data_IF_109171838863
#
_entry.id   IF_109171838863
#
_cell.length_a   1.000
_cell.length_b   1.000
_cell.length_c   1.000
_cell.angle_alpha   90.00
_cell.angle_beta   90.00
_cell.angle_gamma   90.00
#
_symmetry.space_group_name_H-M   'P 1'
#
loop_
_entity.id
_entity.type
_entity.pdbx_description
1 polymer ?
#
# COMPACT_ATOMS: atom_id res chain seq x y z
N UNK A 1 7.39 1.69 -33.81
CA UNK A 1 7.88 0.21 -33.38
C UNK A 1 6.69 -0.60 -33.01
N UNK A 2 6.34 -1.15 -32.93
CA UNK A 2 5.16 -2.69 -32.55
C UNK A 2 4.48 -2.37 -31.39
N UNK A 3 4.17 -1.37 -31.16
CA UNK A 3 3.53 -1.03 -29.75
C UNK A 3 1.81 -0.92 -30.09
N UNK A 4 1.01 -1.62 -31.37
CA UNK A 4 0.07 -1.96 -32.16
C UNK A 4 -0.52 -2.92 -31.33
N UNK A 5 0.64 -4.28 -31.73
CA UNK A 5 0.20 -5.74 -31.09
C UNK A 5 -0.25 -5.89 -29.87
N UNK A 6 0.56 -4.63 -28.73
CA UNK A 6 0.46 -4.88 -27.53
C UNK A 6 -0.79 -3.87 -27.19
N UNK A 7 -1.35 -2.90 -27.64
CA UNK A 7 -2.46 -2.10 -27.36
C UNK A 7 -4.06 -2.51 -28.01
N UNK A 8 -3.84 -3.21 -29.48
CA UNK A 8 -4.75 -3.41 -30.32
C UNK A 8 -6.17 -4.06 -29.00
N UNK A 9 -5.65 -4.74 -28.13
CA UNK A 9 -6.65 -5.79 -27.39
C UNK A 9 -7.59 -4.42 -26.63
N UNK A 10 -6.73 -3.36 -26.20
CA UNK A 10 -7.21 -2.23 -25.30
C UNK A 10 -8.38 -1.58 -26.25
N UNK A 11 -7.83 -1.16 -27.43
CA UNK A 11 -8.31 -0.29 -28.40
C UNK A 11 -9.62 -1.37 -28.67
N UNK A 12 -9.70 -1.98 -29.27
CA UNK A 12 -10.93 -2.59 -29.60
C UNK A 12 -12.04 -2.83 -28.24
N UNK A 13 -11.43 -2.98 -27.13
CA UNK A 13 -12.55 -3.06 -26.12
C UNK A 13 -12.93 -1.61 -25.81
N UNK A 14 -12.26 -0.32 -26.05
CA UNK A 14 -12.31 0.92 -25.89
C UNK A 14 -13.23 1.41 -27.23
N UNK A 15 -13.10 1.03 -28.17
CA UNK A 15 -13.98 1.03 -29.63
C UNK A 15 -15.30 0.51 -29.21
N UNK A 16 -15.14 -0.78 -28.33
CA UNK A 16 -16.73 -1.70 -27.92
C UNK A 16 -17.27 -0.56 -27.29
N UNK A 17 -16.77 -0.27 -25.91
CA UNK A 17 -17.17 0.84 -25.02
C UNK A 17 -17.68 1.51 -25.44
N UNK A 18 -17.43 2.26 -27.02
CA UNK A 18 -18.02 3.78 -27.21
C UNK A 18 -18.83 3.65 -28.36
N UNK A 19 -18.95 2.18 -28.41
CA UNK A 19 -19.81 2.00 -29.74
C UNK A 19 -21.23 2.09 -29.29
N UNK A 20 -22.61 2.79 -30.30
CA UNK A 20 -23.46 3.12 -29.61
C UNK A 20 -24.56 1.88 -29.01
N UNK A 21 -24.81 1.98 -27.72
CA UNK A 21 -25.98 1.12 -27.42
C UNK A 21 -26.72 2.05 -26.23
N UNK A 22 -27.74 1.45 -25.93
CA UNK A 22 -28.81 1.70 -25.42
C UNK A 22 -28.01 1.95 -23.31
N UNK A 23 -27.19 1.44 -23.20
CA UNK A 23 -26.23 0.95 -22.07
C UNK A 23 -25.15 2.34 -22.01
N UNK A 24 -24.63 3.15 -22.69
CA UNK A 24 -23.62 4.27 -22.84
C UNK A 24 -24.32 5.32 -23.44
N UNK A 25 -25.68 5.59 -23.39
CA UNK A 25 -25.96 6.95 -24.13
C UNK A 25 -26.03 8.06 -23.84
N UNK A 26 -25.86 7.36 -22.38
CA UNK A 26 -25.41 9.16 -21.42
C UNK A 26 -24.37 9.12 -21.18
N UNK A 27 -23.75 8.58 -21.53
CA UNK A 27 -22.29 8.54 -21.73
C UNK A 27 -21.95 9.28 -23.09
N UNK A 28 -21.95 9.25 -23.82
CA UNK A 28 -21.81 9.54 -25.63
C UNK A 28 -22.59 11.07 -25.45
N UNK A 29 -23.76 11.28 -24.85
CA UNK A 29 -24.26 12.64 -25.01
C UNK A 29 -23.55 13.56 -24.23
N UNK A 30 -22.73 13.04 -22.45
CA UNK A 30 -22.28 13.77 -22.05
C UNK A 30 -20.77 14.31 -22.82
N UNK A 31 -20.27 13.05 -23.60
CA UNK A 31 -18.94 13.12 -24.27
C UNK A 31 -19.17 12.98 -25.58
N UNK A 32 -19.86 14.21 -25.99
CA UNK A 32 -19.77 14.39 -27.97
C UNK A 32 -18.23 14.87 -28.17
N UNK A 33 -17.82 14.50 -29.14
CA UNK A 33 -16.75 14.75 -30.01
C UNK A 33 -16.37 16.32 -29.85
N UNK A 34 -14.82 16.70 -29.92
CA UNK A 34 -14.22 17.80 -29.24
C UNK A 34 -14.35 18.96 -30.61
N UNK A 35 -14.81 19.76 -30.28
CA UNK A 35 -14.52 20.85 -31.56
C UNK A 35 -13.21 21.01 -32.11
N UNK A 36 -12.26 20.80 -31.13
CA UNK A 36 -10.72 20.56 -31.53
C UNK A 36 -10.57 19.43 -31.36
N UNK A 37 -10.76 18.41 -31.94
CA UNK A 37 -10.49 17.17 -31.62
C UNK A 37 -8.70 16.49 -31.94
N UNK A 38 -8.14 16.96 -32.72
CA UNK A 38 -6.53 17.36 -33.16
C UNK A 38 -5.89 17.29 -31.97
N UNK A 39 -6.09 18.65 -30.85
CA UNK A 39 -5.83 19.27 -29.31
C UNK A 39 -6.00 18.84 -28.70
N UNK A 40 -7.26 18.58 -28.24
CA UNK A 40 -7.50 16.87 -27.70
C UNK A 40 -6.83 15.72 -27.30
N UNK A 41 -6.81 15.30 -28.84
CA UNK A 41 -6.19 13.52 -29.11
C UNK A 41 -4.50 13.83 -28.46
N UNK A 42 -3.59 14.98 -28.90
CA UNK A 42 -2.56 15.27 -28.26
C UNK A 42 -2.20 15.35 -26.69
N UNK A 43 -2.91 16.20 -26.32
CA UNK A 43 -3.55 16.14 -24.79
C UNK A 43 -3.78 14.56 -24.10
N UNK A 44 -4.57 14.53 -24.24
CA UNK A 44 -5.07 12.77 -23.79
C UNK A 44 -4.23 11.82 -24.38
N UNK A 45 -3.56 11.83 -25.46
CA UNK A 45 -2.28 10.44 -25.74
C UNK A 45 -1.65 10.23 -24.59
N UNK A 46 -0.54 11.55 -24.00
CA UNK A 46 0.01 10.86 -22.75
C UNK A 46 -0.51 10.46 -21.35
N UNK A 47 -2.08 11.36 -21.35
CA UNK A 47 -2.36 11.00 -19.92
C UNK A 47 -2.99 9.82 -20.17
N UNK A 48 -3.33 8.91 -21.18
CA UNK A 48 -3.63 7.50 -21.15
C UNK A 48 -2.59 6.91 -21.64
N UNK A 49 -1.28 7.03 -22.35
CA UNK A 49 -0.37 5.95 -21.81
C UNK A 49 0.46 6.00 -20.23
N UNK A 50 0.70 7.42 -19.50
CA UNK A 50 0.71 7.31 -18.48
C UNK A 50 -0.65 6.47 -17.20
N UNK A 51 -2.09 6.35 -18.00
CA UNK A 51 -2.53 5.60 -16.97
C UNK A 51 -2.36 3.95 -17.36
N UNK A 52 -2.10 3.37 -18.36
CA UNK A 52 -2.04 2.39 -18.70
C UNK A 52 -0.39 1.87 -18.09
N UNK A 53 0.41 2.49 -17.77
CA UNK A 53 1.74 2.42 -17.20
C UNK A 53 1.44 1.80 -15.85
N UNK A 54 0.57 2.67 -14.98
CA UNK A 54 -0.12 2.63 -14.06
C UNK A 54 -1.06 1.63 -13.58
N UNK A 55 -1.61 1.65 -14.50
CA UNK A 55 -2.47 0.17 -14.63
C UNK A 55 -1.68 -1.36 -14.51
N UNK A 56 -1.04 -1.56 -15.60
CA UNK A 56 -0.14 -3.15 -15.13
C UNK A 56 0.47 -2.77 -13.89
N UNK A 57 0.93 -1.78 -13.07
CA UNK A 57 1.83 -1.22 -12.05
C UNK A 57 0.68 -1.92 -10.91
N UNK A 58 -0.57 -1.41 -11.18
CA UNK A 58 -1.49 -2.02 -10.34
C UNK A 58 -1.54 -2.99 -9.81
N UNK A 59 -1.87 -3.52 -11.55
CA UNK A 59 -2.16 -5.17 -11.83
C UNK A 59 -0.96 -6.29 -11.47
N UNK A 60 0.42 -5.84 -11.08
CA UNK A 60 1.08 -6.36 -10.35
C UNK A 60 0.78 -6.03 -9.06
N UNK A 61 0.90 -5.04 -8.62
CA UNK A 61 1.16 -4.94 -7.14
C UNK A 61 -0.26 -5.60 -6.56
N UNK A 62 -1.47 -5.32 -6.89
CA UNK A 62 -3.01 -5.86 -6.81
C UNK A 62 -3.16 -7.64 -6.65
N UNK A 63 -2.77 -7.60 -7.90
CA UNK A 63 -3.04 -9.23 -8.48
C UNK A 63 -2.53 -10.37 -8.31
N UNK A 64 -1.32 -9.73 -8.33
CA UNK A 64 0.15 -10.81 -8.32
C UNK A 64 0.40 -10.79 -6.45
N UNK A 65 1.19 -9.49 -6.35
CA UNK A 65 2.42 -9.62 -5.27
C UNK A 65 1.25 -9.58 -3.84
N UNK A 66 0.22 -8.77 -3.73
CA UNK A 66 -1.18 -9.49 -2.75
C UNK A 66 -1.40 -11.16 -2.58
N UNK A 67 -1.45 -11.40 -3.59
CA UNK A 67 -2.29 -12.88 -3.83
C UNK A 67 -0.82 -13.57 -3.58
N UNK A 68 0.42 -13.26 -3.88
CA UNK A 68 0.95 -14.16 -4.02
C UNK A 68 1.73 -14.16 -2.03
N UNK A 69 1.72 -13.16 -1.79
CA UNK A 69 1.71 -13.29 -0.36
C UNK A 69 0.61 -13.82 0.91
N UNK A 70 -0.49 -13.61 0.48
CA UNK A 70 -1.48 -14.29 0.95
C UNK A 70 -1.56 -15.97 0.91
N UNK A 71 -1.10 -15.97 -0.42
CA UNK A 71 -0.85 -17.30 -0.88
C UNK A 71 0.05 -18.08 -0.02
N UNK A 72 1.29 -17.52 0.21
CA UNK A 72 2.62 -18.04 1.06
C UNK A 72 2.28 -17.66 2.65
N UNK A 73 1.46 -17.16 2.85
CA UNK A 73 1.06 -16.86 4.48
C UNK A 73 -0.09 -18.11 5.15
N UNK A 74 -1.45 -18.38 4.15
CA UNK A 74 -1.77 -19.44 4.16
C UNK A 74 -0.73 -20.97 4.03
N UNK A 75 -0.08 -20.87 3.24
CA UNK A 75 1.08 -22.19 3.01
C UNK A 75 1.64 -22.13 4.52
N UNK A 76 2.24 -21.52 4.51
CA UNK A 76 3.05 -21.43 6.25
C UNK A 76 2.41 -21.19 7.08
N UNK A 77 0.95 -20.73 7.30
CA UNK A 77 0.02 -21.24 8.67
C UNK A 77 -0.36 -22.98 8.65
N UNK A 78 -0.89 -23.44 7.12
CA UNK A 78 -0.80 -24.70 7.27
C UNK A 78 0.11 -25.80 7.37
N UNK A 79 1.60 -25.40 7.04
CA UNK A 79 2.76 -25.92 7.49
C UNK A 79 2.92 -26.25 8.91
N UNK A 80 2.44 -24.88 9.65
CA UNK A 80 3.17 -24.88 10.96
C UNK A 80 1.52 -25.14 11.39
N UNK A 81 0.19 -25.83 11.11
CA UNK A 81 -0.78 -26.55 11.80
C UNK A 81 -0.43 -27.68 11.78
N UNK A 82 0.09 -28.33 10.61
CA UNK A 82 -0.39 -29.73 10.06
C UNK A 82 1.08 -30.52 9.58
N UNK A 83 2.37 -30.03 9.64
CA UNK A 83 3.51 -30.67 10.42
C UNK A 83 3.68 -31.65 10.62
N UNK A 84 4.35 -32.76 10.59
CA UNK A 84 4.89 -34.17 10.87
C UNK A 84 6.45 -34.63 10.50
N UNK A 85 6.52 -35.17 11.32
CA UNK A 85 8.16 -36.00 10.72
C UNK A 85 7.53 -37.08 10.92
N UNK A 86 6.93 -38.11 9.68
CA UNK A 86 6.80 -39.40 9.93
C UNK A 86 6.37 -40.08 8.73
N UNK A 87 7.16 -41.12 8.79
CA UNK A 87 7.29 -42.15 7.34
C UNK A 87 5.43 -42.79 6.73
N UNK A 88 4.84 -42.43 7.83
CA UNK A 88 3.16 -42.84 8.16
C UNK A 88 2.12 -41.66 7.50
N UNK A 89 2.38 -40.57 6.95
CA UNK A 89 1.74 -39.73 6.73
C UNK A 89 2.60 -38.30 6.35
N UNK A 90 2.19 -37.46 5.25
CA UNK A 90 3.13 -36.45 4.87
C UNK A 90 2.34 -35.21 5.72
N UNK A 91 1.74 -34.86 6.77
CA UNK A 91 0.69 -34.22 7.40
C UNK A 91 0.10 -35.01 8.67
N UNK A 92 -0.06 -34.23 9.41
CA UNK A 92 -0.21 -34.46 11.17
C UNK A 92 -1.98 -35.50 11.05
N UNK A 93 -2.73 -35.43 9.93
CA UNK A 93 -4.06 -35.72 9.76
C UNK A 93 -4.13 -37.05 9.34
N UNK A 94 -2.80 -37.24 8.54
CA UNK A 94 -2.47 -38.70 7.51
C UNK A 94 -1.82 -39.63 8.44
N UNK A 95 -0.98 -38.63 9.53
CA UNK A 95 -0.20 -39.48 10.32
C UNK A 95 -1.14 -39.98 11.67
N UNK A 96 -2.38 -39.34 12.30
CA UNK A 96 -2.50 -39.83 13.17
C UNK A 96 -3.53 -41.07 12.82
N UNK A 97 -4.55 -40.78 11.94
CA UNK A 97 -5.16 -42.07 11.28
C UNK A 97 -4.17 -43.30 10.34
N UNK A 98 -3.66 -43.01 10.16
CA UNK A 98 -2.77 -44.56 9.93
C UNK A 98 -1.65 -44.99 11.23
N UNK A 99 -1.45 -44.39 11.76
CA UNK A 99 -0.55 -44.63 13.49
C UNK A 99 -1.13 -45.76 14.06
N UNK A 100 -0.79 -46.73 14.22
CA UNK A 100 -0.81 -47.86 15.65
C UNK A 100 -0.10 -48.28 16.03
N UNK A 101 1.17 -47.11 16.48
CA UNK A 101 2.16 -47.80 17.35
C UNK A 101 1.74 -46.89 18.68
N UNK A 102 1.56 -47.59 20.23
CA UNK A 102 1.62 -46.82 20.93
C UNK A 102 2.48 -45.11 21.24
N UNK A 103 2.38 -44.22 22.11
CA UNK A 103 3.32 -43.39 22.02
C UNK A 103 4.40 -43.46 23.05
N UNK A 104 5.55 -43.19 22.48
CA UNK A 104 6.71 -43.72 23.30
C UNK A 104 7.50 -42.30 23.67
N UNK A 105 8.38 -42.02 25.05
CA UNK A 105 9.66 -40.40 24.88
C UNK A 105 9.81 -40.03 24.01
N UNK A 106 10.37 -41.34 22.36
CA UNK A 106 10.84 -40.33 21.25
C UNK A 106 9.83 -39.82 20.39
N UNK A 107 8.30 -39.75 20.39
CA UNK A 107 7.71 -38.91 20.08
C UNK A 107 7.62 -37.70 19.92
N UNK A 108 7.31 -37.53 21.25
CA UNK A 108 7.27 -35.95 22.08
C UNK A 108 8.57 -35.24 22.00
N UNK A 109 9.80 -35.46 21.16
CA UNK A 109 11.12 -34.75 21.46
C UNK A 109 11.33 -34.16 20.75
N UNK A 110 11.88 -33.59 20.48
CA UNK A 110 13.07 -33.26 19.13
C UNK A 110 12.81 -32.75 17.98
N UNK A 111 13.27 -32.58 16.91
CA UNK A 111 13.00 -32.44 15.61
C UNK A 111 11.28 -33.21 15.49
N UNK A 112 10.60 -33.97 15.28
CA UNK A 112 9.80 -34.52 15.45
C UNK A 112 8.36 -33.81 16.26
N UNK A 113 8.80 -33.37 17.51
CA UNK A 113 7.51 -32.24 18.04
C UNK A 113 7.64 -30.92 17.72
N UNK A 114 9.17 -30.73 16.96
CA UNK A 114 9.05 -29.15 16.51
C UNK A 114 7.82 -28.77 15.04
N UNK A 115 7.72 -30.15 14.79
CA UNK A 115 7.27 -29.62 13.31
C UNK A 115 5.51 -29.17 13.07
N UNK A 116 5.04 -29.21 13.72
CA UNK A 116 3.41 -28.73 13.35
C UNK A 116 2.71 -28.71 15.04
N UNK A 117 2.09 -27.57 15.00
CA UNK A 117 0.89 -27.35 16.32
C UNK A 117 0.16 -29.17 16.61
N UNK A 118 -0.62 -29.38 15.82
CA UNK A 118 -1.37 -29.99 15.97
C UNK A 118 -0.81 -31.44 16.29
N UNK A 119 0.46 -31.70 15.97
CA UNK A 119 1.62 -32.83 16.67
C UNK A 119 1.63 -32.34 18.22
N UNK A 120 1.79 -31.06 18.44
CA UNK A 120 2.55 -30.28 19.50
C UNK A 120 1.09 -30.58 20.45
N UNK A 121 -0.22 -30.35 20.03
CA UNK A 121 -1.30 -30.44 20.84
C UNK A 121 -1.12 -32.05 21.31
N UNK A 122 -1.44 -32.80 20.33
CA UNK A 122 -0.91 -34.49 20.68
C UNK A 122 -0.55 -34.64 22.03
N UNK A 123 1.02 -34.46 21.79
CA UNK A 123 1.71 -34.54 22.76
C UNK A 123 1.31 -34.02 24.29
N UNK A 124 0.76 -32.64 24.10
CA UNK A 124 0.65 -31.74 25.31
C UNK A 124 -0.74 -32.57 26.04
N UNK A 125 -1.97 -32.78 25.57
CA UNK A 125 -2.99 -33.11 25.55
C UNK A 125 -3.61 -34.65 25.61
N UNK A 126 -2.51 -35.72 24.94
CA UNK A 126 -2.95 -36.47 24.66
C UNK A 126 -2.17 -38.32 25.55
N UNK A 127 -2.17 -38.20 26.38
CA UNK A 127 -1.27 -39.37 26.80
C UNK A 127 -1.56 -40.69 26.40
N UNK A 128 -0.92 -41.82 26.68
CA UNK A 128 -0.59 -43.34 26.55
C UNK A 128 -1.99 -43.63 26.80
N UNK A 129 -2.74 -44.00 27.91
CA UNK A 129 -3.86 -44.37 28.21
C UNK A 129 -4.98 -43.13 28.47
N UNK A 130 -6.36 -43.24 28.67
CA UNK A 130 -7.06 -42.25 28.63
C UNK A 130 -7.14 -41.49 29.64
N UNK A 131 -6.74 -42.42 30.80
CA UNK A 131 -6.57 -41.38 32.77
C UNK A 131 -5.62 -40.61 32.08
N UNK A 132 -4.87 -40.31 31.42
CA UNK A 132 -3.39 -38.92 31.15
C UNK A 132 -4.07 -38.46 30.14
N UNK A 133 -5.16 -38.23 29.60
CA UNK A 133 -5.95 -37.06 28.64
C UNK A 133 -6.53 -35.83 28.77
N UNK A 134 -6.44 -36.08 30.60
CA UNK A 134 -7.50 -35.26 31.06
C UNK A 134 -7.14 -33.19 31.15
N UNK A 135 -5.62 -33.47 31.36
CA UNK A 135 -4.79 -31.80 31.50
C UNK A 135 -5.27 -31.07 30.48
N UNK A 136 -5.66 -31.09 28.92
CA UNK A 136 -6.00 -30.09 28.84
C UNK A 136 -7.10 -29.17 28.88
N UNK A 137 -8.78 -30.74 28.71
CA UNK A 137 -9.73 -29.94 28.68
C UNK A 137 -10.34 -30.36 30.23
N UNK A 138 -10.03 -30.98 31.13
CA UNK A 138 -10.28 -31.38 32.57
C UNK A 138 -11.21 -32.61 32.48
N UNK A 139 -11.16 -32.89 31.85
CA UNK A 139 -11.64 -34.73 31.42
C UNK A 139 -11.18 -36.01 30.53
N UNK A 140 -11.39 -36.77 30.59
CA UNK A 140 -11.05 -37.88 29.82
C UNK A 140 -11.37 -38.12 27.93
N UNK A 141 -10.62 -38.34 27.41
CA UNK A 141 -10.93 -38.09 26.24
C UNK A 141 -11.53 -39.78 26.14
N UNK A 142 -12.14 -39.89 25.43
CA UNK A 142 -12.40 -41.76 24.79
C UNK A 142 -11.31 -42.56 24.32
N UNK A 143 -10.31 -42.07 23.96
CA UNK A 143 -9.19 -42.28 23.21
C UNK A 143 -7.85 -41.88 23.45
N UNK A 144 -6.97 -42.52 23.78
CA UNK A 144 -5.81 -42.31 23.70
C UNK A 144 -4.31 -42.38 22.58
N UNK A 145 -3.06 -42.54 22.58
CA UNK A 145 -2.48 -42.67 21.50
C UNK A 145 -1.78 -43.89 21.80
N UNK A 146 -2.77 -45.03 21.98
CA UNK A 146 -2.54 -46.13 21.97
C UNK A 146 -1.93 -47.01 20.99
N UNK A 147 -1.42 -48.20 21.22
CA UNK A 147 -1.01 -49.27 20.15
C UNK A 147 -2.36 -50.02 19.02
N UNK A 148 -3.34 -48.63 18.73
CA UNK A 148 -4.74 -49.51 18.21
C UNK A 148 -4.96 -48.30 16.78
N UNK A 149 -4.65 -48.71 15.16
CA UNK A 149 -4.76 -47.67 14.16
C UNK A 149 -6.05 -46.92 14.25
N UNK A 150 -5.84 -45.38 14.54
CA UNK A 150 -6.56 -44.18 14.33
C UNK A 150 -7.14 -43.62 15.34
N UNK A 151 -6.63 -44.74 16.72
CA UNK A 151 -7.08 -44.11 18.09
C UNK A 151 -6.79 -42.46 18.13
N UNK A 152 -5.47 -42.37 18.15
CA UNK A 152 -4.73 -40.93 17.85
C UNK A 152 -5.65 -39.69 16.95
N UNK A 153 -6.32 -40.20 15.76
CA UNK A 153 -7.27 -39.56 14.88
C UNK A 153 -8.64 -39.33 15.72
N UNK A 154 -9.30 -39.85 16.12
CA UNK A 154 -10.30 -40.34 16.86
C UNK A 154 -10.02 -39.46 18.38
N UNK A 155 -9.09 -39.19 18.89
CA UNK A 155 -8.91 -38.40 20.66
C UNK A 155 -8.70 -36.95 19.74
N UNK A 156 -7.74 -37.01 18.99
CA UNK A 156 -7.37 -35.51 18.29
C UNK A 156 -8.91 -34.71 17.68
N UNK A 157 -9.86 -35.61 17.13
CA UNK A 157 -11.08 -34.97 16.53
C UNK A 157 -12.26 -34.88 17.55
N UNK A 158 -11.71 -35.19 19.26
CA UNK A 158 -12.51 -35.18 20.16
C UNK A 158 -12.10 -34.35 20.86
N UNK A 159 -10.76 -33.95 20.68
CA UNK A 159 -9.43 -32.66 21.31
C UNK A 159 -10.19 -31.64 20.82
N UNK A 160 -9.94 -31.75 19.64
CA UNK A 160 -10.29 -30.39 18.26
C UNK A 160 -11.71 -29.24 18.89
N UNK A 161 -12.80 -30.11 19.56
CA UNK A 161 -14.02 -29.42 19.38
C UNK A 161 -13.98 -28.31 20.40
N UNK A 162 -13.20 -28.79 21.30
CA UNK A 162 -12.64 -28.08 22.43
C UNK A 162 -11.84 -26.36 22.31
N UNK A 163 -11.17 -26.64 21.01
CA UNK A 163 -10.60 -25.47 20.28
C UNK A 163 -11.45 -24.12 20.48
N UNK A 164 -12.53 -23.82 20.37
CA UNK A 164 -13.42 -23.24 20.19
C UNK A 164 -13.88 -22.33 21.16
N UNK A 165 -13.54 -23.04 22.49
CA UNK A 165 -14.16 -22.13 23.90
C UNK A 165 -13.65 -21.30 24.56
N UNK A 166 -12.31 -21.23 23.35
CA UNK A 166 -11.51 -19.64 24.44
C UNK A 166 -12.34 -18.45 23.39
N UNK A 167 -10.98 -17.46 23.47
CA UNK A 167 -11.27 -16.01 22.38
C UNK A 167 -10.51 -16.76 21.31
N UNK A 168 -11.43 -16.08 20.32
CA UNK A 168 -10.62 -16.45 18.98
C UNK A 168 -10.46 -15.06 18.56
N UNK A 169 -8.97 -14.67 18.49
CA UNK A 169 -8.11 -13.40 18.08
C UNK A 169 -8.78 -13.23 16.71
N UNK A 170 -8.79 -11.89 16.11
CA UNK A 170 -9.02 -11.37 14.76
C UNK A 170 -7.76 -11.94 13.94
N UNK A 171 -7.19 -12.50 12.85
CA UNK A 171 -6.00 -12.84 12.14
C UNK A 171 -5.38 -11.67 11.90
N UNK A 172 -4.58 -11.04 12.37
CA UNK A 172 -3.23 -10.06 11.84
C UNK A 172 -1.50 -10.82 12.04
N UNK A 173 -0.81 -9.69 11.83
CA UNK A 173 0.27 -10.42 12.02
C UNK A 173 1.04 -9.90 13.17
N UNK A 174 0.52 -9.33 14.45
CA UNK A 174 0.72 -9.04 15.47
C UNK A 174 -0.26 -10.04 16.66
N UNK A 175 -1.17 -10.02 16.10
CA UNK A 175 -1.77 -11.51 17.12
C UNK A 175 -0.85 -12.77 17.00
N UNK A 176 -0.44 -13.11 15.06
CA UNK A 176 0.50 -14.32 15.43
C UNK A 176 1.67 -14.29 16.36
N UNK A 177 2.41 -13.51 16.05
CA UNK A 177 3.35 -12.94 16.59
C UNK A 177 3.17 -13.18 18.37
N UNK A 178 2.27 -12.43 18.93
CA UNK A 178 1.75 -12.40 20.24
C UNK A 178 1.53 -13.98 20.66
N UNK A 179 0.90 -14.72 19.83
CA UNK A 179 0.48 -16.40 19.94
C UNK A 179 1.88 -17.22 20.61
N UNK A 180 2.97 -16.86 19.22
CA UNK A 180 4.10 -17.52 19.07
C UNK A 180 4.85 -16.96 20.26
N UNK A 181 4.95 -15.98 20.87
CA UNK A 181 5.78 -15.29 21.91
C UNK A 181 4.78 -15.95 23.58
N UNK A 182 3.74 -16.00 23.60
CA UNK A 182 2.94 -16.42 24.40
C UNK A 182 3.43 -17.99 24.86
N UNK A 183 3.32 -18.71 23.75
CA UNK A 183 3.84 -20.16 23.84
C UNK A 183 5.34 -20.36 24.25
N UNK A 184 6.03 -20.12 23.59
CA UNK A 184 7.51 -19.34 23.87
C UNK A 184 8.04 -19.20 25.53
N UNK A 185 6.70 -18.36 26.02
CA UNK A 185 6.96 -17.41 27.25
C UNK A 185 6.41 -19.41 28.36
N UNK A 186 6.09 -20.35 27.76
CA UNK A 186 5.69 -21.26 28.69
C UNK A 186 6.36 -22.51 28.64
N UNK A 187 7.40 -22.10 28.15
CA UNK A 187 8.68 -23.33 27.69
C UNK A 187 9.71 -23.03 29.10
N UNK A 188 9.81 -24.15 29.36
CA UNK A 188 10.44 -24.67 31.09
C UNK A 188 9.58 -23.50 32.27
N UNK A 189 8.54 -23.57 32.15
CA UNK A 189 7.60 -22.96 33.56
C UNK A 189 7.13 -23.90 34.45
N UNK A 190 7.43 -25.19 33.91
CA UNK A 190 6.59 -26.68 34.66
C UNK A 190 7.48 -27.55 35.39
N UNK A 191 8.55 -27.59 35.32
CA UNK A 191 9.59 -28.54 35.55
C UNK A 191 9.87 -28.38 36.84
N UNK A 192 10.22 -29.47 38.15
CA UNK A 192 10.41 -29.52 39.09
C UNK A 192 11.44 -30.01 39.95
N UNK A 193 12.52 -30.10 39.42
CA UNK A 193 13.64 -30.69 39.89
C UNK A 193 14.72 -29.96 38.64
N UNK A 194 14.76 -30.10 37.93
CA UNK A 194 16.23 -30.25 36.95
C UNK A 194 16.65 -30.26 35.60
N UNK A 195 15.10 -30.55 34.42
CA UNK A 195 15.24 -31.00 33.49
C UNK A 195 13.94 -29.37 32.92
N UNK A 196 14.31 -28.20 33.03
CA UNK A 196 13.54 -27.63 32.93
C UNK A 196 13.60 -26.20 32.35
N UNK A 197 14.66 -26.56 30.96
CA UNK A 197 14.84 -25.17 30.15
C UNK A 197 14.00 -25.71 28.35
N UNK A 198 13.42 -26.77 28.83
CA UNK A 198 12.86 -27.53 27.19
C UNK A 198 12.13 -28.36 26.75
N UNK A 199 10.98 -27.93 27.89
CA UNK A 199 9.82 -28.52 28.18
C UNK A 199 8.47 -27.78 28.05
N UNK A 200 7.60 -28.30 27.43
CA UNK A 200 6.22 -27.51 27.70
C UNK A 200 5.25 -28.66 28.23
N UNK A 201 4.19 -28.69 28.80
CA UNK A 201 3.22 -29.33 29.22
C UNK A 201 3.60 -29.86 31.39
N UNK A 202 2.91 -31.34 31.53
CA UNK A 202 3.40 -31.83 32.38
C UNK A 202 4.37 -32.72 32.50
N UNK A 203 5.21 -32.63 32.85
CA UNK A 203 6.93 -33.84 33.52
C UNK A 203 7.37 -33.45 34.80
N UNK A 204 6.97 -35.07 35.77
CA UNK A 204 7.87 -35.33 36.71
C UNK A 204 9.59 -35.69 36.98
N UNK A 205 9.61 -35.84 35.26
CA UNK A 205 11.20 -35.98 35.14
C UNK A 205 11.93 -35.89 34.04
N UNK A 206 12.79 -36.70 33.18
CA UNK A 206 13.21 -36.35 31.97
C UNK A 206 12.89 -36.42 30.37
N UNK A 207 11.40 -37.08 30.87
CA UNK A 207 10.52 -37.57 29.96
C UNK A 207 9.29 -37.03 29.26
N UNK A 208 8.54 -37.44 28.14
CA UNK A 208 7.33 -37.06 27.95
C UNK A 208 6.89 -38.49 26.97
N UNK A 209 6.66 -39.26 28.07
CA UNK A 209 6.19 -41.11 27.25
C UNK A 209 4.39 -40.84 27.37
N UNK A 210 4.01 -39.64 27.76
CA UNK A 210 2.25 -40.00 28.20
C UNK A 210 1.62 -40.93 29.07
N UNK A 211 2.68 -41.16 29.95
CA UNK A 211 2.14 -42.23 30.96
C UNK A 211 2.03 -40.80 32.36
N UNK A 212 1.32 -40.64 33.53
CA UNK A 212 1.16 -40.07 34.25
C UNK A 212 2.41 -39.41 34.95
N UNK A 213 1.77 -37.81 34.77
CA UNK A 213 3.23 -37.03 35.44
C UNK A 213 3.72 -36.46 34.38
N UNK A 214 3.50 -37.23 33.19
CA UNK A 214 4.67 -37.02 31.66
C UNK A 214 4.13 -36.74 30.19
N UNK A 215 2.75 -36.07 30.47
CA UNK A 215 2.28 -35.34 28.83
C UNK A 215 2.96 -34.37 29.12
N UNK A 216 3.32 -34.01 28.01
CA UNK A 216 4.39 -33.03 27.59
C UNK A 216 5.50 -33.27 26.55
N UNK A 217 5.91 -31.79 25.38
CA UNK A 217 6.71 -31.65 24.29
C UNK A 217 7.76 -31.60 24.91
N UNK A 218 8.70 -32.13 24.41
CA UNK A 218 10.56 -31.82 24.57
C UNK A 218 11.08 -31.04 23.38
N UNK A 219 11.43 -29.91 23.79
CA UNK A 219 12.08 -29.29 22.45
C UNK A 219 13.88 -29.05 22.65
N UNK A 220 14.36 -30.16 22.82
CA UNK A 220 15.96 -30.10 23.11
C UNK A 220 16.80 -29.74 22.39
N UNK A 221 16.38 -29.89 21.14
CA UNK A 221 16.82 -29.24 19.67
C UNK A 221 16.99 -27.82 19.34
N UNK A 222 15.95 -27.37 20.00
CA UNK A 222 15.73 -25.62 19.96
C UNK A 222 16.34 -24.96 21.20
N UNK A 223 15.98 -25.62 22.56
CA UNK A 223 16.50 -25.00 23.57
C UNK A 223 17.45 -25.93 24.59
N UNK A 224 18.19 -25.36 25.44
CA UNK A 224 19.24 -26.13 26.04
C UNK A 224 18.96 -25.86 27.23
N UNK A 225 18.89 -26.97 28.28
CA UNK A 225 18.96 -26.96 30.06
C UNK A 225 20.40 -26.80 30.33
N UNK A 226 21.13 -26.30 29.63
CA UNK A 226 22.82 -26.41 29.93
C UNK A 226 23.10 -24.39 29.17
N UNK A 227 23.78 -23.41 30.10
CA UNK A 227 23.98 -22.59 29.56
C UNK A 227 24.99 -22.48 28.81
N UNK A 228 25.92 -23.13 28.46
CA UNK A 228 26.83 -23.09 27.39
C UNK A 228 26.60 -23.58 26.50
N UNK A 229 25.56 -24.19 25.93
CA UNK A 229 25.34 -24.82 25.40
C UNK A 229 24.01 -23.97 24.53
N UNK A 230 24.06 -22.96 24.08
CA UNK A 230 22.84 -22.00 23.26
C UNK A 230 22.41 -22.74 22.15
N UNK A 231 20.98 -23.15 22.03
CA UNK A 231 20.64 -23.43 20.64
C UNK A 231 20.10 -22.25 19.82
N UNK A 232 20.15 -22.09 17.96
CA UNK A 232 20.53 -21.04 17.90
C UNK A 232 19.23 -20.84 16.36
N UNK A 233 18.07 -22.31 16.25
CA UNK A 233 17.59 -22.52 15.78
C UNK A 233 16.10 -22.37 16.48
N UNK A 234 15.31 -21.93 15.97
CA UNK A 234 13.70 -21.93 16.54
C UNK A 234 12.75 -22.50 16.02
N UNK A 235 11.24 -23.52 17.00
CA UNK A 235 10.94 -24.23 16.45
C UNK A 235 10.07 -24.31 15.14
N UNK A 236 10.34 -25.22 14.24
CA UNK A 236 9.55 -25.38 12.80
C UNK A 236 8.47 -24.78 12.68
N UNK A 237 7.15 -24.91 13.33
CA UNK A 237 5.80 -24.49 13.50
C UNK A 237 5.98 -23.42 13.84
N UNK A 238 6.97 -22.36 14.41
CA UNK A 238 6.47 -20.87 15.60
C UNK A 238 7.52 -20.36 14.55
N UNK A 239 8.45 -20.62 13.54
CA UNK A 239 9.15 -19.96 12.54
C UNK A 239 7.66 -19.85 11.20
N UNK A 240 7.72 -20.97 11.00
CA UNK A 240 6.66 -20.84 10.06
C UNK A 240 5.52 -19.90 10.47
N UNK A 241 5.11 -19.44 11.67
CA UNK A 241 3.92 -18.89 12.03
C UNK A 241 4.33 -17.30 12.02
N UNK A 242 5.87 -17.04 12.17
CA UNK A 242 6.51 -15.65 11.97
C UNK A 242 6.82 -15.48 10.23
N UNK A 243 7.11 -16.46 9.59
CA UNK A 243 6.78 -16.67 8.73
C UNK A 243 5.59 -15.77 7.42
N UNK A 244 4.43 -16.40 8.18
CA UNK A 244 3.35 -15.79 7.46
C UNK A 244 3.04 -14.40 8.09
N UNK A 245 3.12 -14.36 8.95
CA UNK A 245 2.81 -13.07 10.08
C UNK A 245 4.01 -11.84 8.91
N UNK A 246 4.73 -12.23 8.30
CA UNK A 246 5.63 -11.40 7.82
C UNK A 246 5.26 -11.39 6.12
N UNK A 247 5.19 -12.39 5.74
CA UNK A 247 3.83 -12.75 4.17
C UNK A 247 2.61 -11.69 4.59
N UNK A 248 2.03 -11.49 5.83
CA UNK A 248 0.80 -10.82 5.53
C UNK A 248 1.10 -9.61 5.76
N UNK A 249 2.51 -8.91 6.31
CA UNK A 249 2.55 -7.57 6.90
C UNK A 249 2.84 -6.85 5.34
N UNK A 250 3.79 -7.91 3.99
CA UNK A 250 4.14 -7.61 2.80
C UNK A 250 2.80 -7.45 1.81
N UNK A 251 1.99 -8.20 2.47
CA UNK A 251 -0.01 -7.71 1.83
C UNK A 251 0.13 -6.81 1.73
N UNK A 252 0.09 -6.54 2.76
CA UNK A 252 -0.74 -4.80 3.43
C UNK A 252 0.07 -3.70 2.64
N UNK A 253 1.17 -4.26 2.69
CA UNK A 253 2.18 -3.05 2.12
C UNK A 253 1.59 -2.80 0.55
N UNK A 254 2.05 -4.45 -0.26
CA UNK A 254 1.48 -3.70 -2.02
C UNK A 254 0.07 -3.34 -1.63
N UNK A 255 -0.73 -3.97 -0.65
CA UNK A 255 -2.40 -3.64 -0.97
C UNK A 255 -2.56 -2.06 -1.05
N UNK A 256 -1.32 -1.22 0.37
CA UNK A 256 -1.42 0.23 0.48
C UNK A 256 -1.18 1.10 -1.19
N UNK A 257 0.27 -0.17 -1.29
CA UNK A 257 1.18 0.66 -2.63
C UNK A 257 -0.24 0.68 -4.06
N UNK A 258 -0.85 -0.25 -3.88
CA UNK A 258 -1.91 -0.46 -4.94
C UNK A 258 -2.63 0.95 -4.67
N UNK A 259 -3.24 0.84 -3.91
CA UNK A 259 -4.43 1.65 -3.40
C UNK A 259 -3.77 3.22 -3.97
N UNK A 260 -2.17 3.36 -3.80
CA UNK A 260 -2.16 4.93 -4.45
C UNK A 260 -1.97 4.70 -5.41
N UNK A 261 -1.49 4.02 -5.92
CA UNK A 261 -1.73 3.51 -7.95
C UNK A 261 -3.02 4.03 -8.05
N UNK A 262 -3.71 3.21 -8.16
CA UNK A 262 -5.61 3.20 -8.25
C UNK A 262 -5.98 4.70 -8.23
N UNK A 263 -5.28 5.70 -7.32
CA UNK A 263 -5.72 6.89 -7.03
C UNK A 263 -4.95 8.03 -7.86
N UNK A 264 -3.69 7.54 -8.42
CA UNK A 264 -3.04 7.84 -9.14
C UNK A 264 -3.92 7.82 -10.64
N UNK A 265 -4.75 6.49 -10.89
CA UNK A 265 -5.11 6.91 -11.87
C UNK A 265 -6.53 7.38 -12.45
N UNK A 266 -7.09 7.36 -11.10
CA UNK A 266 -8.55 7.99 -10.68
C UNK A 266 -8.11 9.78 -11.21
N UNK A 267 -7.13 10.48 -10.58
CA UNK A 267 -6.83 11.46 -10.55
C UNK A 267 -6.11 12.07 -12.17
N UNK A 268 -5.48 11.03 -12.80
CA UNK A 268 -5.14 10.79 -14.40
C UNK A 268 -6.78 11.09 -15.06
N UNK A 269 -7.73 9.88 -14.74
CA UNK A 269 -8.79 10.22 -15.52
C UNK A 269 -9.49 11.81 -15.45
N UNK A 270 -9.78 12.02 -13.93
CA UNK A 270 -10.40 13.62 -14.17
C UNK A 270 -9.39 14.23 -14.71
N UNK A 271 -8.42 14.83 -14.67
CA UNK A 271 -7.29 15.21 -15.52
C UNK A 271 -7.90 15.11 -17.10
N UNK A 272 -7.88 13.85 -17.77
CA UNK A 272 -8.70 13.46 -19.17
C UNK A 272 -9.82 14.34 -19.71
N UNK A 273 -10.70 13.95 -18.28
CA UNK A 273 -12.37 14.58 -18.42
C UNK A 273 -11.93 15.83 -18.70
N UNK A 274 -11.01 16.59 -17.77
CA UNK A 274 -11.46 18.43 -17.73
C UNK A 274 -10.54 18.51 -19.37
N UNK A 275 -9.47 18.25 -19.64
CA UNK A 275 -9.04 18.62 -20.79
C UNK A 275 -9.82 18.12 -22.06
N UNK A 276 -10.74 16.97 -22.09
CA UNK A 276 -11.72 16.93 -23.25
C UNK A 276 -12.99 17.07 -22.79
N UNK A 277 -13.45 18.36 -21.75
CA UNK A 277 -14.18 19.42 -21.25
C UNK A 277 -14.03 20.89 -22.30
N UNK A 278 -12.68 21.02 -21.91
CA UNK A 278 -11.83 22.24 -22.48
C UNK A 278 -12.13 21.99 -23.69
N UNK A 279 -11.55 20.75 -24.69
CA UNK A 279 -12.16 20.81 -26.13
C UNK A 279 -12.83 20.67 -26.53
N UNK A 280 -14.55 21.08 -25.91
CA UNK A 280 -15.52 21.45 -26.51
C UNK A 280 -15.62 22.83 -26.52
N UNK A 281 -15.15 23.83 -25.24
CA UNK A 281 -15.09 24.95 -26.10
C UNK A 281 -14.69 25.29 -27.21
N UNK A 282 -15.50 26.06 -28.14
CA UNK A 282 -15.19 26.61 -29.55
C UNK A 282 -14.26 27.65 -28.99
N UNK A 283 -13.07 27.51 -29.25
CA UNK A 283 -11.94 28.64 -30.02
C UNK A 283 -13.08 29.35 -30.65
N UNK A 284 -13.86 30.81 -30.74
CA UNK A 284 -14.00 31.38 -31.44
C UNK A 284 -12.46 32.14 -31.99
N UNK A 285 -12.13 32.03 -33.01
CA UNK A 285 -11.46 32.55 -33.98
C UNK A 285 -12.52 33.38 -34.68
N UNK A 286 -12.51 34.74 -33.50
CA UNK A 286 -12.76 35.71 -34.39
C UNK A 286 -11.46 36.09 -35.31
N UNK A 287 -11.73 35.66 -36.47
CA UNK A 287 -10.92 36.21 -37.52
C UNK A 287 -11.01 38.16 -37.69
N UNK A 288 -10.32 38.59 -36.30
CA UNK A 288 -9.53 39.79 -36.05
C UNK A 288 -8.15 39.44 -37.23
N UNK A 289 -8.21 40.24 -38.10
CA UNK A 289 -7.24 40.49 -39.16
C UNK A 289 -5.84 40.71 -38.67
N UNK A 290 -4.98 39.75 -39.14
CA UNK A 290 -3.37 39.62 -38.93
C UNK A 290 -3.31 40.75 -38.01
N UNK A 291 -2.60 40.44 -36.24
CA UNK A 291 -1.51 40.89 -35.84
C UNK A 291 -1.02 39.46 -35.29
N UNK A 292 0.54 39.40 -34.94
CA UNK A 292 1.24 37.91 -34.89
C UNK A 292 0.86 37.47 -33.63
N UNK A 293 1.86 36.35 -33.82
CA UNK A 293 1.87 35.46 -32.61
C UNK A 293 2.70 36.26 -31.59
N UNK A 294 2.24 36.03 -29.79
CA UNK A 294 2.53 36.26 -28.75
C UNK A 294 4.32 36.28 -29.15
N UNK A 295 5.19 36.86 -29.64
CA UNK A 295 6.59 37.00 -29.21
C UNK A 295 6.75 37.08 -27.53
N UNK A 296 7.78 35.65 -27.43
CA UNK A 296 8.25 35.26 -25.94
C UNK A 296 8.99 36.75 -25.88
N UNK A 297 8.71 37.16 -24.14
CA UNK A 297 9.31 38.50 -23.07
C UNK A 297 10.63 38.92 -23.89
N UNK A 298 10.70 39.86 -24.51
CA UNK A 298 11.91 40.39 -24.11
C UNK A 298 11.56 41.99 -23.41
N UNK A 299 12.02 41.89 -22.23
CA UNK A 299 12.60 43.37 -21.73
C UNK A 299 12.52 44.68 -22.66
N UNK A 300 11.44 45.53 -23.20
CA UNK A 300 11.86 46.38 -23.86
C UNK A 300 12.66 47.55 -23.75
N UNK A 301 14.12 47.45 -23.55
CA UNK A 301 15.62 48.35 -23.35
C UNK A 301 14.98 49.61 -24.49
N UNK A 302 14.35 50.68 -24.11
CA UNK A 302 13.98 52.21 -24.48
C UNK A 302 15.41 52.99 -24.44
N UNK A 303 16.29 52.64 -23.89
CA UNK A 303 17.36 53.57 -23.58
C UNK A 303 18.56 53.24 -24.89
N UNK A 304 19.22 54.07 -24.82
CA UNK A 304 19.96 54.18 -26.32
C UNK A 304 20.05 54.46 -27.55
N UNK A 305 18.40 54.37 -27.77
CA UNK A 305 18.03 54.49 -29.38
C UNK A 305 18.10 56.23 -29.74
N UNK A 306 18.44 56.61 -30.25
CA UNK A 306 18.94 57.76 -30.82
C UNK A 306 18.25 58.34 -31.98
N UNK A 307 16.97 57.51 -32.63
CA UNK A 307 16.35 58.76 -33.74
C UNK A 307 14.64 57.72 -33.55
N UNK A 308 14.04 58.88 -34.03
CA UNK A 308 12.47 59.15 -33.72
C UNK A 308 11.91 57.72 -34.27
N UNK A 309 12.48 57.38 -35.76
CA UNK A 309 11.75 56.19 -36.43
C UNK A 309 12.18 55.37 -35.77
N UNK A 310 13.30 54.60 -35.33
CA UNK A 310 13.32 53.38 -34.65
C UNK A 310 12.81 53.59 -33.42
N UNK A 311 12.33 54.41 -32.56
CA UNK A 311 12.20 54.72 -31.38
C UNK A 311 10.51 54.26 -31.57
N UNK A 312 9.91 54.56 -32.74
CA UNK A 312 8.12 54.47 -32.96
C UNK A 312 8.08 53.19 -33.14
N UNK A 313 9.13 52.34 -33.77
CA UNK A 313 8.92 51.05 -34.39
C UNK A 313 9.20 50.34 -33.20
N UNK A 314 10.16 50.44 -32.45
CA UNK A 314 10.43 49.91 -30.93
C UNK A 314 8.85 50.63 -29.78
N UNK A 315 8.26 51.00 -30.18
CA UNK A 315 6.93 51.79 -29.69
C UNK A 315 7.19 51.86 -27.98
N UNK A 316 8.29 52.93 -28.52
CA UNK A 316 8.60 53.48 -27.11
C UNK A 316 7.85 54.75 -27.61
N UNK A 317 8.53 56.05 -26.31
CA UNK A 317 7.77 57.45 -26.79
C UNK A 317 8.84 58.02 -26.96
N UNK A 318 8.63 59.26 -28.25
CA UNK A 318 9.95 60.00 -28.70
C UNK A 318 9.84 61.07 -27.97
N UNK A 319 10.58 61.55 -26.96
CA UNK A 319 10.17 63.47 -26.74
C UNK A 319 11.08 63.78 -27.21
N UNK A 320 10.89 65.22 -28.23
CA UNK A 320 11.02 66.36 -28.55
C UNK A 320 12.10 67.04 -27.67
N UNK A 321 13.31 67.73 -27.71
CA UNK A 321 14.02 68.68 -27.10
C UNK A 321 14.30 69.82 -28.12
N UNK A 322 13.99 70.95 -27.82
CA UNK A 322 14.25 72.10 -28.96
C UNK A 322 14.51 71.90 -30.30
N UNK A 323 13.46 71.10 -31.32
CA UNK A 323 13.02 70.82 -32.49
C UNK A 323 14.03 70.24 -33.12
N UNK A 324 15.43 69.53 -32.77
CA UNK A 324 16.15 68.73 -33.60
C UNK A 324 16.86 67.45 -33.13
N UNK A 325 16.75 67.68 -31.86
CA UNK A 325 17.10 66.61 -31.23
C UNK A 325 15.96 65.67 -30.20
N UNK A 326 16.06 64.04 -29.66
CA UNK A 326 14.96 63.96 -28.77
C UNK A 326 15.61 62.78 -28.43
N UNK A 327 14.87 62.34 -27.15
CA UNK A 327 14.87 61.14 -26.55
C UNK A 327 13.90 60.21 -26.68
N UNK A 328 14.32 59.04 -26.59
CA UNK A 328 13.37 57.80 -27.00
C UNK A 328 13.49 57.27 -25.60
N UNK A 329 11.74 57.25 -24.42
CA UNK A 329 11.87 56.86 -23.25
C UNK A 329 10.77 55.99 -23.56
N UNK A 330 10.61 54.74 -22.21
CA UNK A 330 9.02 54.27 -21.72
C UNK A 330 7.68 54.91 -21.59
N UNK A 331 7.14 54.32 -22.92
CA UNK A 331 6.23 54.98 -22.75
C UNK A 331 4.95 54.57 -21.33
N UNK A 332 5.05 55.66 -20.45
CA UNK A 332 4.40 55.15 -19.12
C UNK A 332 2.59 55.28 -19.04
N UNK A 333 2.48 55.90 -19.51
CA UNK A 333 0.86 55.68 -20.23
C UNK A 333 0.26 55.04 -20.39
N UNK A 334 0.78 53.48 -20.50
CA UNK A 334 0.46 52.33 -19.90
C UNK A 334 0.79 51.38 -18.72
N UNK A 335 1.63 52.10 -17.96
CA UNK A 335 2.16 51.72 -16.44
C UNK A 335 1.63 52.61 -15.59
N UNK A 336 0.37 52.51 -15.46
CA UNK A 336 -0.36 52.72 -13.77
C UNK A 336 -1.64 52.34 -13.78
N UNK A 337 -2.07 51.46 -13.15
CA UNK A 337 -1.87 51.01 -11.33
C UNK A 337 -3.21 52.01 -10.97
N UNK A 338 -4.07 51.19 -10.49
CA UNK A 338 -5.31 50.47 -9.59
C UNK A 338 -6.37 52.23 -9.80
N UNK A 339 -7.76 51.22 -9.54
CA UNK A 339 -8.45 51.80 -8.54
C UNK A 339 -9.79 51.18 -8.07
N UNK A 340 -10.02 51.06 -7.11
CA UNK A 340 -11.20 49.92 -6.49
C UNK A 340 -12.78 50.19 -6.96
N UNK A 341 -13.07 49.02 -6.81
CA UNK A 341 -14.51 49.05 -5.50
C UNK A 341 -15.48 47.77 -6.19
N UNK A 342 -16.25 47.57 -4.88
CA UNK A 342 -17.35 46.00 -5.05
C UNK A 342 -18.75 46.55 -5.51
N UNK A 343 -19.66 45.55 -5.30
CA UNK A 343 -20.18 44.59 -5.67
C UNK A 343 -20.98 44.15 -6.72
N UNK A 344 -21.82 42.82 -7.03
CA UNK A 344 -22.34 42.18 -5.91
C UNK A 344 -22.62 40.76 -6.52
N UNK A 345 -23.26 39.79 -6.18
CA UNK A 345 -23.98 38.75 -6.70
C UNK A 345 -23.49 37.37 -6.69
N UNK A 346 -24.59 36.28 -6.23
CA UNK A 346 -23.89 34.97 -5.96
C UNK A 346 -24.17 34.36 -7.21
N UNK A 347 -22.92 33.15 -7.46
CA UNK A 347 -23.42 31.79 -7.66
C UNK A 347 -22.42 30.63 -8.90
N UNK A 348 -21.71 29.73 -8.00
CA UNK A 348 -21.48 28.65 -8.56
C UNK A 348 -20.13 28.50 -9.67
N UNK A 349 -19.60 28.02 -9.27
CA UNK A 349 -19.15 26.88 -10.03
C UNK A 349 -17.54 27.42 -11.39
N UNK A 350 -16.34 27.38 -10.91
CA UNK A 350 -15.21 26.47 -11.90
C UNK A 350 -15.22 27.51 -13.00
N UNK A 351 -13.73 27.48 -13.22
CA UNK A 351 -12.91 28.26 -13.97
C UNK A 351 -11.79 28.26 -13.56
N UNK A 352 -10.67 27.49 -13.63
CA UNK A 352 -9.34 26.96 -13.49
C UNK A 352 -8.40 27.91 -14.53
N UNK A 353 -8.55 29.10 -14.95
CA UNK A 353 -7.02 30.10 -15.13
C UNK A 353 -6.39 29.42 -13.58
N UNK A 354 -5.29 29.26 -14.19
CA UNK A 354 -4.20 28.79 -12.77
C UNK A 354 -4.30 29.81 -11.64
N UNK A 355 -5.08 29.54 -10.39
CA UNK A 355 -5.22 30.63 -9.31
C UNK A 355 -4.89 29.61 -8.36
N UNK A 356 -4.01 30.70 -7.28
CA UNK A 356 -3.45 30.17 -6.09
C UNK A 356 -1.60 29.83 -6.28
N UNK A 357 -1.45 29.24 -5.43
CA UNK A 357 0.13 29.05 -5.53
C UNK A 357 0.86 29.05 -6.40
N UNK A 358 0.23 27.93 -8.07
CA UNK A 358 1.03 28.12 -8.78
C UNK A 358 1.24 28.48 -9.73
N UNK A 359 0.60 30.10 -9.47
CA UNK A 359 1.20 31.04 -10.56
C UNK A 359 2.60 31.58 -9.73
N UNK A 360 2.87 31.24 -8.37
CA UNK A 360 4.03 31.66 -8.19
C UNK A 360 5.38 30.97 -7.59
N UNK A 361 5.09 29.93 -8.29
CA UNK A 361 5.70 28.49 -8.55
C UNK A 361 7.23 28.99 -8.24
N UNK A 362 7.76 29.61 -8.25
CA UNK A 362 9.19 30.68 -8.36
C UNK A 362 9.51 31.93 -7.66
N UNK A 363 8.23 32.11 -6.95
CA UNK A 363 8.46 33.72 -6.33
C UNK A 363 7.82 33.45 -5.01
N UNK A 364 8.85 33.65 -4.17
CA UNK A 364 8.99 34.16 -2.77
C UNK A 364 7.71 35.02 -2.35
N UNK A 365 8.06 36.01 -2.02
CA UNK A 365 7.39 37.15 -2.21
C UNK A 365 5.48 37.34 -2.13
N UNK A 366 5.46 36.61 -3.76
CA UNK A 366 4.18 36.58 -3.75
C UNK A 366 3.42 35.22 -3.71
N UNK A 367 4.01 34.40 -3.54
CA UNK A 367 3.90 33.15 -2.61
C UNK A 367 2.98 33.51 -1.19
N UNK A 368 3.42 34.61 -0.45
CA UNK A 368 3.59 34.67 1.09
C UNK A 368 2.57 35.43 0.54
N UNK A 369 2.45 36.79 0.00
CA UNK A 369 1.11 37.62 0.32
C UNK A 369 -0.21 37.06 -0.47
N UNK A 370 0.08 36.22 -0.91
CA UNK A 370 -1.40 34.95 -1.10
C UNK A 370 -1.93 35.18 -0.03
N UNK A 371 -1.14 34.51 1.14
CA UNK A 371 -1.79 34.61 3.16
C UNK A 371 -2.31 36.08 3.66
N UNK A 372 -1.77 37.00 3.06
CA UNK A 372 -2.52 38.23 3.88
C UNK A 372 -3.50 38.41 3.81
N UNK A 373 -4.30 38.90 4.65
CA UNK A 373 -5.30 39.10 5.29
C UNK A 373 -6.61 37.99 4.99
N UNK A 374 -5.76 36.64 5.24
CA UNK A 374 -6.65 35.15 5.47
C UNK A 374 -6.23 34.62 6.63
N UNK A 375 -7.46 34.20 7.60
CA UNK A 375 -7.08 33.07 8.82
C UNK A 375 -6.31 32.17 8.81
N UNK A 376 -5.74 31.62 7.76
CA UNK A 376 -5.12 30.16 7.66
C UNK A 376 -4.01 30.83 6.27
N UNK A 377 -3.02 30.05 6.56
CA UNK A 377 -2.17 30.02 5.10
C UNK A 377 -2.41 29.15 3.98
N UNK A 378 -3.07 29.74 3.26
CA UNK A 378 -3.61 29.06 1.91
C UNK A 378 -2.35 28.38 0.60
N UNK A 379 -0.88 29.45 0.78
CA UNK A 379 -0.02 29.18 0.23
C UNK A 379 1.48 28.78 1.24
N UNK A 380 2.28 27.68 0.68
CA UNK A 380 3.99 28.01 1.50
C UNK A 380 5.09 27.81 0.55
N UNK A 381 6.09 28.81 1.27
CA UNK A 381 7.47 28.33 0.61
C UNK A 381 7.87 27.37 0.94
N UNK A 382 7.92 26.17 0.53
CA UNK A 382 8.52 25.02 0.79
C UNK A 382 9.13 24.12 -0.17
N UNK A 383 10.16 23.14 0.46
CA UNK A 383 10.72 22.01 -0.50
C UNK A 383 9.41 20.97 -0.91
N UNK A 384 9.99 20.12 -1.82
CA UNK A 384 9.27 18.75 -2.17
C UNK A 384 9.07 18.03 -0.76
N UNK A 385 7.94 17.00 -0.93
CA UNK A 385 8.20 15.66 -0.53
C UNK A 385 8.93 14.79 -0.57
N UNK A 386 8.98 13.46 0.22
CA UNK A 386 9.24 12.50 -0.22
C UNK A 386 8.50 11.91 -1.51
N UNK A 387 9.33 11.21 -2.86
CA UNK A 387 8.59 10.90 -4.26
C UNK A 387 8.87 11.94 -4.99
N UNK A 388 9.13 13.28 -4.48
CA UNK A 388 9.19 14.64 -5.07
C UNK A 388 10.32 14.46 -6.24
N UNK A 389 10.13 14.77 -7.38
CA UNK A 389 11.70 14.48 -8.63
C UNK A 389 12.65 16.11 -7.60
N UNK A 390 11.62 16.78 -7.41
CA UNK A 390 12.80 18.65 -7.21
C UNK A 390 12.55 18.57 -5.35
N UNK A 391 12.66 17.51 -4.70
CA UNK A 391 12.51 17.29 -3.29
C UNK A 391 13.33 18.14 -2.88
N UNK A 392 14.35 18.93 -3.19
CA UNK A 392 15.28 19.97 -2.62
C UNK A 392 15.34 21.11 -3.26
N UNK A 393 14.59 21.77 -3.99
CA UNK A 393 14.57 23.08 -4.17
C UNK A 393 12.77 23.43 -3.49
N UNK A 394 12.69 24.92 -2.95
CA UNK A 394 11.91 26.04 -1.86
C UNK A 394 10.83 26.04 -3.61
N UNK A 395 10.09 26.19 -3.63
CA UNK A 395 8.56 26.08 -4.30
C UNK A 395 7.24 26.73 -3.53
N UNK A 396 6.85 27.51 -4.39
CA UNK A 396 5.10 27.81 -4.01
C UNK A 396 4.23 26.92 -3.93
N UNK A 397 3.67 26.48 -3.08
CA UNK A 397 2.99 25.19 -3.05
C UNK A 397 1.28 25.18 -1.92
N UNK A 398 0.67 24.62 -2.41
CA UNK A 398 -1.07 24.47 -1.96
C UNK A 398 -0.51 24.00 -0.50
N UNK A 399 -1.10 24.50 0.77
CA UNK A 399 -0.90 24.55 1.80
C UNK A 399 -1.92 23.73 2.73
N UNK A 400 -3.19 22.61 1.43
CA UNK A 400 -3.70 22.13 2.22
C UNK A 400 -3.34 20.42 2.61
N UNK A 401 -1.81 20.30 2.68
CA UNK A 401 -1.08 19.40 3.35
C UNK A 401 -0.88 19.74 5.04
N UNK A 402 -1.65 20.45 5.55
CA UNK A 402 -1.48 21.12 7.10
C UNK A 402 -2.18 20.55 7.96
N UNK A 403 -3.39 19.92 7.56
CA UNK A 403 -4.30 19.27 8.33
C UNK A 403 -4.16 17.64 8.44
N UNK A 404 -2.78 16.94 9.25
CA UNK A 404 -2.25 16.10 9.84
C UNK A 404 -1.60 15.66 11.04
N UNK A 405 -0.76 16.93 11.28
CA UNK A 405 0.12 16.71 12.44
C UNK A 405 -0.34 17.28 13.63
N UNK A 406 -1.29 17.44 14.59
CA UNK A 406 -1.53 17.25 15.67
C UNK A 406 -1.59 15.44 15.97
N UNK A 407 -0.89 14.74 16.90
CA UNK A 407 -0.79 13.84 17.19
C UNK A 407 0.12 13.84 18.98
N UNK A 408 -0.29 15.06 19.89
CA UNK A 408 0.36 14.42 20.72
C UNK A 408 -1.10 13.73 21.81
#
# INVERSE_FOLDING_TARGET
>A
GKDWETSWPDWLKAAAGIAPTDSNKDWLEKHPRPATTQIAAAQLKPLAAKAKELQATYVTQYKVEVKEKIDLAEAKLKAALTGVHSTKGKDFNTFAATNGAARTNGDCNGDKAGQGVLYNIACLCIGAATTETDGCIGGELSKSWSASKGDLAAAMTELTKHCTQGVTPTLTPETLKAAVAAVENLIGRRGTTTVVGDKLGKSDSADCTGADGRVCVKYNEYYSSTANSPKKAKVQWMAAIEEASTALTAAEKAKTQAVATAASIANLKTTAEAVYAAAQIKQEVTASESQGAPQSKHTRDCTNIKTNTTCKEKRCKWEEKDGKDGKCVVNESKVTQHTNTAATGETATGGAASTGCAQHFNDKEKCEKINEGKEKPVCAWKKGGEGDKEKDQLRCRNGIFLKNKKIF
#
